data_IF_924770996174
#
_entry.id   IF_924770996174
#
_cell.length_a   1.000
_cell.length_b   1.000
_cell.length_c   1.000
_cell.angle_alpha   90.00
_cell.angle_beta   90.00
_cell.angle_gamma   90.00
#
_symmetry.space_group_name_H-M   'P 1'
#
loop_
_entity.id
_entity.type
_entity.pdbx_description
1 polymer ?
#
# COMPACT_ATOMS: atom_id res chain seq x y z
N UNK A 1 -0.28 32.73 -7.13
CA UNK A 1 1.13 32.88 -7.62
C UNK A 1 1.52 31.51 -6.52
N UNK A 2 1.73 30.38 -7.11
CA UNK A 2 2.23 28.95 -6.93
C UNK A 2 3.79 29.34 -6.56
N UNK A 3 3.86 29.08 -5.75
CA UNK A 3 5.53 29.14 -4.64
C UNK A 3 6.04 27.41 -5.12
N UNK A 4 6.55 26.78 -6.08
CA UNK A 4 6.77 25.65 -6.10
C UNK A 4 8.04 25.29 -5.27
N UNK A 5 7.06 24.37 -3.97
CA UNK A 5 8.83 23.45 -3.09
C UNK A 5 10.24 23.81 -3.79
N UNK A 6 10.58 24.08 -2.64
CA UNK A 6 12.15 24.06 -3.44
C UNK A 6 12.66 22.71 -2.90
N UNK A 7 13.68 22.14 -3.14
CA UNK A 7 14.57 21.33 -3.60
C UNK A 7 15.01 20.35 -1.79
N UNK A 8 15.37 21.36 -1.25
CA UNK A 8 15.54 21.19 0.29
C UNK A 8 13.66 20.95 1.21
N UNK A 9 12.79 21.29 0.55
CA UNK A 9 11.41 21.37 1.27
C UNK A 9 11.24 19.92 0.19
N UNK A 10 11.22 19.47 -0.67
CA UNK A 10 10.58 18.26 -1.46
C UNK A 10 11.43 16.82 -0.50
N UNK A 11 13.02 17.22 -0.29
CA UNK A 11 13.42 16.27 0.77
C UNK A 11 13.00 16.30 2.22
N UNK A 12 13.07 16.76 2.23
CA UNK A 12 12.50 16.72 4.07
C UNK A 12 10.75 16.29 3.91
N UNK A 13 10.49 16.60 2.78
CA UNK A 13 8.93 16.11 3.13
C UNK A 13 9.22 14.22 3.11
N UNK A 14 9.55 14.37 1.21
CA UNK A 14 10.32 12.90 1.78
C UNK A 14 10.58 12.13 2.38
N UNK A 15 11.56 12.56 3.35
CA UNK A 15 11.58 11.97 4.57
C UNK A 15 11.47 11.40 5.44
N UNK A 16 10.09 12.75 5.83
CA UNK A 16 9.45 12.90 6.73
C UNK A 16 8.47 11.38 5.99
N UNK A 17 7.80 11.45 5.27
CA UNK A 17 7.21 10.16 4.25
C UNK A 17 7.48 8.71 4.91
N UNK A 18 8.82 8.73 4.63
CA UNK A 18 9.54 7.45 4.74
C UNK A 18 9.51 7.06 6.26
N UNK A 19 9.87 7.98 7.17
CA UNK A 19 10.08 8.31 8.56
C UNK A 19 8.64 7.34 9.04
N UNK A 20 7.84 7.94 8.44
CA UNK A 20 5.86 7.61 9.20
C UNK A 20 5.70 6.56 8.62
N UNK A 21 5.94 5.90 7.23
CA UNK A 21 5.28 4.91 7.20
C UNK A 21 6.31 3.99 7.85
N UNK A 22 7.90 4.14 7.57
CA UNK A 22 8.76 2.75 8.87
C UNK A 22 8.16 2.50 10.37
N UNK A 23 7.64 3.99 10.75
CA UNK A 23 7.21 3.81 11.76
C UNK A 23 5.68 3.02 12.20
N UNK A 24 5.04 3.43 11.31
CA UNK A 24 3.30 2.34 10.83
C UNK A 24 3.55 1.33 10.63
N UNK A 25 4.85 0.87 10.10
CA UNK A 25 5.23 -0.97 9.66
C UNK A 25 5.18 -1.55 10.85
N UNK A 26 6.67 -0.41 11.41
CA UNK A 26 7.36 -1.24 12.97
C UNK A 26 6.42 -1.79 13.95
N UNK A 27 5.10 -0.39 14.05
CA UNK A 27 4.19 -0.83 15.36
C UNK A 27 3.30 -1.35 15.03
N UNK A 28 2.40 -1.55 14.07
CA UNK A 28 1.32 -2.25 13.29
C UNK A 28 1.37 -3.50 12.42
N UNK A 29 2.92 -4.07 12.29
CA UNK A 29 2.86 -4.99 11.19
C UNK A 29 4.28 -5.63 12.15
N UNK A 30 4.16 -7.11 11.00
CA UNK A 30 5.70 -8.24 11.50
C UNK A 30 5.62 -8.57 10.63
N UNK A 31 6.94 -8.51 9.68
CA UNK A 31 7.73 -9.04 8.51
C UNK A 31 6.89 -10.27 8.36
N UNK A 32 7.03 -10.85 8.96
CA UNK A 32 6.93 -12.62 8.93
C UNK A 32 6.67 -13.05 10.22
N UNK A 33 5.16 -13.70 10.58
CA UNK A 33 4.22 -14.20 11.54
C UNK A 33 3.52 -15.22 11.14
N UNK A 34 2.45 -16.15 11.96
CA UNK A 34 1.86 -17.24 11.86
C UNK A 34 0.31 -16.17 12.34
N UNK A 35 -0.33 -16.58 11.14
CA UNK A 35 -1.73 -16.13 12.01
C UNK A 35 -2.62 -16.86 13.40
N UNK A 36 -3.36 -17.13 13.74
CA UNK A 36 -4.17 -17.89 14.75
C UNK A 36 -4.66 -19.06 13.97
N UNK A 37 -4.88 -19.26 13.12
CA UNK A 37 -5.25 -20.56 12.51
C UNK A 37 -3.78 -21.31 11.51
N UNK A 38 -2.78 -20.88 11.86
CA UNK A 38 -1.95 -21.35 11.52
C UNK A 38 -1.05 -20.87 10.16
N UNK A 39 -1.62 -20.20 9.52
CA UNK A 39 -1.13 -19.90 8.08
C UNK A 39 -0.01 -18.83 8.53
N UNK A 40 0.99 -19.03 7.13
CA UNK A 40 2.20 -18.13 7.42
C UNK A 40 1.85 -16.60 7.24
N UNK A 41 2.12 -15.49 7.40
CA UNK A 41 1.64 -14.05 7.14
C UNK A 41 3.08 -13.90 6.58
N UNK A 42 3.55 -12.87 5.46
CA UNK A 42 4.38 -12.13 5.15
C UNK A 42 4.06 -10.77 4.76
N UNK A 43 4.36 -10.05 5.72
CA UNK A 43 4.28 -8.47 5.43
C UNK A 43 5.29 -7.41 5.21
N UNK A 44 4.84 -6.90 4.02
CA UNK A 44 5.93 -5.21 3.29
C UNK A 44 5.11 -4.44 3.48
N UNK A 45 6.02 -3.20 2.67
CA UNK A 45 5.24 -2.02 2.40
C UNK A 45 6.21 -1.49 1.51
N UNK A 46 5.42 0.03 0.95
CA UNK A 46 5.89 0.68 -0.10
C UNK A 46 5.79 2.06 0.63
N UNK A 47 6.58 2.77 -0.05
CA UNK A 47 5.84 4.58 0.16
C UNK A 47 6.52 5.50 -0.63
N UNK A 48 5.53 6.88 -0.85
CA UNK A 48 5.72 7.62 -1.44
C UNK A 48 5.02 8.90 -1.59
N UNK A 49 5.93 10.28 -1.47
CA UNK A 49 5.91 11.35 -0.91
C UNK A 49 5.46 11.87 -2.87
N UNK A 50 4.19 11.87 -2.94
CA UNK A 50 3.66 12.41 -4.27
C UNK A 50 3.60 13.76 -4.25
N UNK A 51 4.69 14.91 -4.96
CA UNK A 51 4.47 16.25 -5.29
C UNK A 51 3.26 16.86 -5.71
N UNK A 52 2.48 15.76 -6.83
CA UNK A 52 1.38 16.45 -7.39
C UNK A 52 0.30 16.37 -6.49
N UNK A 53 0.45 15.27 -5.73
CA UNK A 53 -1.20 15.40 -4.55
C UNK A 53 -0.64 16.12 -3.33
N UNK A 54 0.74 16.08 -2.70
CA UNK A 54 0.68 16.80 -2.11
C UNK A 54 0.57 15.90 -0.48
N UNK A 55 0.91 14.32 -0.71
CA UNK A 55 0.73 13.34 0.13
C UNK A 55 1.39 12.19 0.38
N UNK A 56 1.65 11.85 1.22
CA UNK A 56 2.30 10.54 1.71
C UNK A 56 1.89 9.07 1.63
N UNK A 57 1.85 8.40 0.33
CA UNK A 57 1.09 7.22 0.68
C UNK A 57 1.96 6.31 0.94
N UNK A 58 1.16 5.07 1.56
CA UNK A 58 1.53 4.06 2.06
C UNK A 58 0.80 2.66 1.19
N UNK A 59 1.67 1.68 1.09
CA UNK A 59 0.92 0.61 0.13
C UNK A 59 1.48 -0.25 1.46
N UNK A 60 0.61 -0.82 1.89
CA UNK A 60 0.64 -2.06 2.92
C UNK A 60 -0.08 -3.62 1.77
N UNK A 61 1.43 -4.40 1.85
CA UNK A 61 1.46 -5.79 1.02
C UNK A 61 1.72 -6.95 2.27
N UNK A 62 0.90 -7.43 2.39
CA UNK A 62 0.47 -9.02 2.78
C UNK A 62 0.09 -9.82 2.08
N UNK A 63 0.79 -10.67 2.46
CA UNK A 63 1.17 -12.23 1.42
C UNK A 63 0.70 -13.01 2.53
N UNK A 64 -0.16 -14.29 2.59
CA UNK A 64 -0.76 -15.21 3.34
C UNK A 64 -0.17 -16.47 2.10
N UNK A 65 0.34 -17.35 3.42
CA UNK A 65 0.58 -18.71 2.81
C UNK A 65 -0.03 -19.76 3.40
N UNK A 66 -0.81 -20.76 3.06
CA UNK A 66 -1.58 -21.73 3.48
C UNK A 66 -1.15 -23.24 2.64
N UNK A 67 -0.60 -24.15 2.84
CA UNK A 67 -0.58 -25.34 2.58
C UNK A 67 -0.78 -25.56 0.79
N UNK A 68 -0.27 -24.53 0.60
CA UNK A 68 0.63 -24.63 -0.89
C UNK A 68 -0.68 -23.41 -1.61
N UNK A 69 -1.07 -22.72 -1.28
CA UNK A 69 -1.99 -21.94 -1.30
C UNK A 69 -1.79 -20.58 -0.81
N UNK A 70 -2.03 -19.48 -2.06
CA UNK A 70 -1.53 -17.63 -1.73
C UNK A 70 -2.17 -16.96 -1.58
N UNK A 71 -2.87 -16.24 -0.74
CA UNK A 71 -3.32 -14.77 -1.21
C UNK A 71 -2.63 -13.57 -0.63
N UNK A 72 -3.43 -12.54 -1.40
CA UNK A 72 -2.52 -11.26 -1.75
C UNK A 72 -3.65 -10.28 -1.01
N UNK A 73 -2.85 -9.41 -0.31
CA UNK A 73 -3.85 -8.23 -0.11
C UNK A 73 -2.75 -7.17 -0.02
N UNK A 74 -3.74 -6.31 -0.73
CA UNK A 74 -3.10 -4.89 -0.82
C UNK A 74 -3.62 -3.87 0.00
N UNK A 75 -3.38 -2.82 0.19
CA UNK A 75 -3.99 -1.26 0.56
C UNK A 75 -3.25 -0.45 0.49
N UNK A 76 -3.73 0.70 0.26
CA UNK A 76 -3.32 1.91 -0.33
C UNK A 76 -3.48 2.97 0.40
N UNK A 77 -2.76 3.57 1.93
CA UNK A 77 -3.33 5.27 2.17
C UNK A 77 -2.63 5.94 1.85
N UNK A 78 -3.20 7.38 1.70
CA UNK A 78 -2.71 8.36 2.72
C UNK A 78 -2.37 8.79 4.23
N UNK A 79 -1.15 8.41 4.56
CA UNK A 79 -0.55 8.12 5.83
C UNK A 79 -0.98 9.74 6.75
N UNK A 80 -1.33 11.22 5.62
CA UNK A 80 -1.24 12.29 6.76
C UNK A 80 -2.36 12.47 6.97
N UNK A 81 -3.44 11.87 5.95
CA UNK A 81 -5.17 11.81 6.70
C UNK A 81 -5.54 10.55 6.95
N UNK A 82 -4.75 9.25 6.92
CA UNK A 82 -5.58 8.04 7.31
C UNK A 82 -6.44 7.68 6.28
N UNK A 83 -6.39 8.16 5.17
CA UNK A 83 -7.38 7.91 3.93
C UNK A 83 -6.84 6.99 3.25
N UNK A 84 -7.70 5.69 3.03
CA UNK A 84 -7.73 4.65 1.87
C UNK A 84 -7.79 5.64 0.50
N UNK A 85 -7.41 4.44 -0.47
CA UNK A 85 -7.39 5.48 -1.74
C UNK A 85 -7.53 3.72 -2.66
N UNK A 86 -7.50 2.23 -1.97
CA UNK A 86 -7.26 0.71 -3.21
C UNK A 86 -7.17 0.69 -2.21
N UNK A 87 -8.28 -0.99 -2.44
CA UNK A 87 -7.67 -2.13 -1.92
C UNK A 87 -7.69 -3.05 -3.07
N UNK A 88 -6.78 -4.44 -2.85
CA UNK A 88 -6.99 -5.60 -3.44
C UNK A 88 -6.95 -6.61 -2.53
N UNK A 89 -7.68 -7.71 -2.92
CA UNK A 89 -7.41 -8.97 -2.40
C UNK A 89 -7.89 -10.11 -3.49
N UNK A 90 -7.18 -10.83 -3.43
CA UNK A 90 -7.07 -11.92 -4.11
C UNK A 90 -6.63 -13.65 -3.13
N UNK A 91 -7.47 -14.52 -3.67
CA UNK A 91 -7.51 -15.37 -2.76
C UNK A 91 -7.32 -16.98 -3.81
N UNK A 92 -6.32 -17.79 -3.88
CA UNK A 92 -6.23 -19.33 -4.17
C UNK A 92 -7.15 -20.04 -3.89
N UNK A 93 -7.85 -19.73 -2.15
CA UNK A 93 -8.86 -20.30 -1.68
C UNK A 93 -10.10 -19.86 -2.23
N UNK A 94 -10.51 -19.25 -2.79
CA UNK A 94 -11.61 -18.36 -2.75
C UNK A 94 -11.99 -17.73 -4.19
N UNK A 95 -11.69 -18.38 -5.28
CA UNK A 95 -12.09 -18.53 -6.84
C UNK A 95 -13.03 -17.65 -6.78
N UNK A 96 -12.98 -15.87 -6.79
CA UNK A 96 -14.63 -15.59 -7.13
C UNK A 96 -14.81 -14.46 -6.70
N UNK A 97 -14.15 -14.29 -5.22
CA UNK A 97 -14.20 -13.05 -4.26
C UNK A 97 -12.53 -12.66 -4.12
N UNK A 98 -12.92 -11.22 -4.76
CA UNK A 98 -12.09 -10.16 -5.34
C UNK A 98 -12.42 -9.05 -5.13
N UNK A 99 -11.91 -8.51 -4.13
CA UNK A 99 -11.66 -6.80 -4.36
C UNK A 99 -10.76 -6.06 -5.06
N UNK A 100 -10.86 -5.11 -5.55
CA UNK A 100 -9.83 -4.69 -6.49
C UNK A 100 -10.34 -3.57 -6.88
N UNK A 101 -10.09 -2.20 -6.15
CA UNK A 101 -10.50 -1.18 -6.07
C UNK A 101 -9.49 -0.36 -6.10
N UNK A 102 -9.18 1.41 -6.71
CA UNK A 102 -8.07 2.23 -6.97
C UNK A 102 -8.92 3.33 -7.08
N UNK A 103 -9.79 4.88 -6.14
CA UNK A 103 -10.27 5.94 -6.32
C UNK A 103 -11.36 5.47 -7.00
N UNK A 104 -12.10 4.52 -6.28
CA UNK A 104 -13.44 4.68 -6.80
C UNK A 104 -13.29 3.69 -8.64
N UNK A 105 -12.49 3.35 -8.84
CA UNK A 105 -12.14 2.80 -9.90
C UNK A 105 -12.27 1.25 -10.07
N UNK A 106 -12.65 0.43 -10.76
CA UNK A 106 -13.08 -1.33 -10.36
C UNK A 106 -12.02 -1.47 -11.58
N UNK A 107 -10.65 -3.09 -10.87
CA UNK A 107 -10.59 -3.90 -11.57
C UNK A 107 -10.62 -5.05 -11.03
N UNK A 108 -9.80 -5.87 -12.09
CA UNK A 108 -9.99 -7.30 -12.81
C UNK A 108 -8.88 -7.92 -12.43
N UNK A 109 -7.53 -7.17 -12.09
CA UNK A 109 -6.28 -8.60 -11.63
C UNK A 109 -5.35 -7.57 -10.95
N UNK A 110 -4.23 -7.73 -9.71
CA UNK A 110 -3.24 -7.26 -9.38
C UNK A 110 -2.15 -6.27 -10.63
N UNK A 111 -2.43 -6.40 -12.05
CA UNK A 111 -1.36 -6.00 -13.03
C UNK A 111 -2.67 -4.54 -12.99
N UNK A 112 -3.64 -4.56 -13.31
CA UNK A 112 -4.63 -3.81 -13.47
C UNK A 112 -4.45 -2.84 -12.37
N UNK A 113 -4.19 -3.32 -10.75
CA UNK A 113 -4.43 -2.26 -9.85
C UNK A 113 -3.45 -1.75 -9.60
N UNK A 114 -2.21 -2.44 -9.93
CA UNK A 114 -1.26 -1.55 -9.89
C UNK A 114 -0.50 -0.43 -11.04
N UNK A 115 -1.17 -0.91 -11.93
CA UNK A 115 -1.09 0.42 -13.02
C UNK A 115 -2.17 1.16 -12.75
N UNK A 116 -3.47 0.92 -11.54
CA UNK A 116 -4.15 2.47 -11.07
C UNK A 116 -3.48 2.68 -10.15
N UNK A 117 -2.58 2.22 -9.61
CA UNK A 117 -1.84 2.44 -8.18
C UNK A 117 -0.72 4.00 -8.33
N UNK A 118 -0.10 3.50 -9.92
CA UNK A 118 0.93 4.42 -10.08
C UNK A 118 1.13 5.53 -10.01
N UNK A 119 -0.26 6.75 -10.31
CA UNK A 119 0.09 7.72 -9.76
C UNK A 119 0.24 8.31 -8.82
N UNK A 120 -0.43 7.23 -7.87
CA UNK A 120 -0.32 7.62 -5.80
C UNK A 120 1.76 7.02 -5.77
N UNK A 121 2.27 5.98 -6.09
CA UNK A 121 3.38 5.48 -6.18
C UNK A 121 4.72 5.81 -6.59
N UNK A 122 4.14 6.41 -7.84
CA UNK A 122 5.45 7.04 -8.62
C UNK A 122 4.84 8.76 -8.95
N UNK A 123 6.43 9.65 -8.96
CA UNK A 123 5.98 10.70 -9.79
C UNK A 123 6.27 11.18 -10.90
#
# INVERSE_FOLDING_TARGET
MAYGQSNAERYMLQERCGKQAAAVFAKEYSPSSQTKDGKHQRSNYQNHYSEKLNKCFFLEITTIFEKGKVSKLFRLFDLNENKEYGSYWESDETPGFKDCVVADIRCSSETEWRQLAKPYLED
#
